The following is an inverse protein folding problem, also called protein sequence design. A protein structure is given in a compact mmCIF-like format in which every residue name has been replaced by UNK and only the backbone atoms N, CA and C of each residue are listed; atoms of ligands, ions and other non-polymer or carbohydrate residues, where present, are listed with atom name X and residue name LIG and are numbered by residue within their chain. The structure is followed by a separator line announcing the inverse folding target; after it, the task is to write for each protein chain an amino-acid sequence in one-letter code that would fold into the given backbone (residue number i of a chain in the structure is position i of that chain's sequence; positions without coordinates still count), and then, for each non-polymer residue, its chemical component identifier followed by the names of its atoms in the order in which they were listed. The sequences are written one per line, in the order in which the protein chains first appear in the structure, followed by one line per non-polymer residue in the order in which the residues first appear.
data_IF_376592822531
#
_entry.id   IF_376592822531
#
_cell.length_a   1.000
_cell.length_b   1.000
_cell.length_c   1.000
_cell.angle_alpha   90.00
_cell.angle_beta   90.00
_cell.angle_gamma   90.00
#
_symmetry.space_group_name_H-M   'P 1'
#
loop_
_entity.id
_entity.type
_entity.pdbx_description
1 polymer ?
#
# COMPACT_ATOMS: atom_id res chain seq x y z
N UNK A 1 83.60 -4.02 15.61
CA UNK A 1 82.85 -3.93 14.52
C UNK A 1 81.51 -5.01 14.58
N UNK A 2 81.02 -4.12 15.95
CA UNK A 2 79.61 -5.04 15.75
C UNK A 2 78.41 -4.17 15.35
N UNK A 3 77.90 -4.34 14.46
CA UNK A 3 76.32 -3.70 13.90
C UNK A 3 75.30 -4.42 14.08
N UNK A 4 74.07 -4.21 14.95
CA UNK A 4 72.70 -5.09 15.36
C UNK A 4 71.30 -3.83 15.27
N UNK A 5 70.95 -3.77 14.39
CA UNK A 5 69.78 -3.80 13.78
C UNK A 5 68.85 -3.18 14.70
N UNK A 6 67.93 -1.92 14.29
CA UNK A 6 66.94 -1.30 15.18
C UNK A 6 65.97 -1.54 14.19
N UNK A 7 65.00 -2.79 14.74
CA UNK A 7 63.78 -2.82 14.29
C UNK A 7 62.37 -2.11 14.28
N UNK A 8 62.43 -1.19 13.34
CA UNK A 8 61.12 -0.19 13.74
C UNK A 8 59.53 -1.17 12.93
N UNK A 9 58.66 -0.79 14.02
CA UNK A 9 57.49 -1.69 14.10
C UNK A 9 56.33 -0.64 13.50
N UNK A 10 56.31 -0.86 12.29
CA UNK A 10 55.05 0.33 11.55
C UNK A 10 54.05 -0.06 11.76
N UNK A 11 53.04 0.35 13.14
CA UNK A 11 52.00 0.35 13.70
C UNK A 11 51.27 0.88 12.18
N UNK A 12 50.55 -0.15 11.30
CA UNK A 12 49.16 0.44 9.95
C UNK A 12 47.92 0.32 10.60
N UNK A 13 47.61 1.24 11.35
CA UNK A 13 46.23 1.60 11.94
C UNK A 13 45.45 1.70 10.16
N UNK A 14 44.87 0.12 9.62
CA UNK A 14 43.92 0.18 9.41
C UNK A 14 42.42 1.06 9.55
N UNK A 15 42.18 1.89 9.07
CA UNK A 15 40.91 3.17 8.94
C UNK A 15 40.16 2.29 8.34
N UNK A 16 39.32 1.50 8.69
CA UNK A 16 38.14 0.81 8.20
C UNK A 16 36.98 1.92 8.27
N UNK A 17 37.06 2.36 7.22
CA UNK A 17 35.43 3.93 6.76
C UNK A 17 34.58 2.69 6.61
N UNK A 18 33.53 2.89 7.78
CA UNK A 18 32.16 2.27 7.58
C UNK A 18 32.14 3.28 6.50
N UNK A 19 31.82 2.20 5.06
CA UNK A 19 30.88 2.68 3.96
C UNK A 19 29.67 2.60 4.48
N UNK A 20 29.14 3.64 5.09
CA UNK A 20 27.63 3.68 5.63
C UNK A 20 27.21 3.94 3.92
N UNK A 21 26.72 2.89 3.36
CA UNK A 21 25.65 2.79 1.90
C UNK A 21 24.71 3.16 2.72
N UNK A 22 24.64 4.67 2.54
CA UNK A 22 23.11 5.08 2.74
C UNK A 22 22.19 4.28 1.54
N UNK A 23 21.36 3.83 1.82
CA UNK A 23 20.52 3.67 0.58
C UNK A 23 19.93 4.65 0.33
N UNK A 24 19.88 5.44 -1.24
CA UNK A 24 19.49 6.86 -1.76
C UNK A 24 17.74 6.13 -1.53
N UNK A 25 17.31 7.08 -1.06
CA UNK A 25 16.11 6.38 -0.55
C UNK A 25 15.45 6.69 -2.03
N UNK A 26 14.88 5.98 -2.51
CA UNK A 26 14.17 6.46 -4.19
C UNK A 26 12.84 7.15 -3.96
N UNK A 27 12.86 7.63 -4.62
CA UNK A 27 11.66 9.21 -4.20
C UNK A 27 10.14 8.42 -4.73
N UNK A 28 10.28 7.58 -4.85
CA UNK A 28 8.80 6.32 -5.61
C UNK A 28 8.94 5.64 -4.19
N UNK A 29 9.90 5.56 -3.30
CA UNK A 29 9.97 4.51 -1.98
C UNK A 29 8.28 5.42 -1.03
N UNK A 30 7.55 4.51 -0.79
CA UNK A 30 6.47 4.97 0.47
C UNK A 30 6.62 4.67 1.77
N UNK A 31 7.09 5.99 2.39
CA UNK A 31 7.33 5.61 3.81
C UNK A 31 6.55 5.27 5.15
N UNK A 32 6.66 4.03 5.30
CA UNK A 32 5.46 3.44 5.82
C UNK A 32 5.81 3.24 7.80
N UNK A 33 5.36 4.42 7.53
CA UNK A 33 5.60 5.41 9.32
C UNK A 33 4.11 5.52 9.76
N UNK A 34 3.62 5.90 11.21
CA UNK A 34 2.36 6.28 11.72
C UNK A 34 2.13 7.61 10.70
N UNK A 35 3.24 8.53 10.96
CA UNK A 35 3.10 9.75 10.59
C UNK A 35 2.69 10.03 9.46
N UNK A 36 2.74 9.65 8.93
CA UNK A 36 3.09 9.33 6.94
C UNK A 36 1.46 9.32 6.74
N UNK A 37 0.11 8.89 7.61
CA UNK A 37 -0.87 8.05 7.30
C UNK A 37 -1.74 8.84 8.06
N UNK A 38 -2.72 8.95 7.25
CA UNK A 38 -4.41 9.70 8.22
C UNK A 38 -4.85 8.05 8.32
N UNK A 39 -5.44 7.69 9.73
CA UNK A 39 -6.23 6.95 9.05
C UNK A 39 -7.73 7.30 9.69
N UNK A 40 -8.56 7.04 8.09
CA UNK A 40 -9.90 7.09 7.91
C UNK A 40 -10.98 5.51 8.67
N UNK A 41 -11.98 6.05 9.09
CA UNK A 41 -12.42 5.38 9.97
C UNK A 41 -13.97 4.95 9.05
N UNK A 42 -14.79 4.04 8.92
CA UNK A 42 -16.10 3.98 8.40
C UNK A 42 -16.91 4.23 9.23
N UNK A 43 -18.49 4.67 9.16
CA UNK A 43 -19.28 4.65 10.45
C UNK A 43 -20.12 3.46 10.53
N UNK A 44 -20.29 2.79 11.58
CA UNK A 44 -20.63 1.45 11.82
C UNK A 44 -19.89 0.46 11.42
N UNK A 45 -18.44 0.60 11.19
CA UNK A 45 -17.80 -0.54 10.67
C UNK A 45 -16.52 -0.87 11.99
N UNK A 46 -16.26 -1.48 12.26
CA UNK A 46 -15.17 -1.55 13.55
C UNK A 46 -14.13 -1.11 12.49
N UNK A 47 -13.37 -0.37 13.01
CA UNK A 47 -12.02 0.18 12.33
C UNK A 47 -10.22 -1.15 12.70
N UNK A 48 -10.10 -1.19 11.88
CA UNK A 48 -8.95 -2.23 11.99
C UNK A 48 -8.00 -1.46 12.51
N UNK A 49 -7.06 -2.82 13.21
CA UNK A 49 -5.54 -1.91 13.92
C UNK A 49 -3.99 -2.15 13.10
N UNK A 50 -3.79 -0.83 13.06
CA UNK A 50 -2.53 -0.80 12.31
C UNK A 50 -1.24 -1.08 13.22
N UNK A 51 -0.35 -1.19 13.14
CA UNK A 51 0.95 -1.51 14.03
C UNK A 51 2.14 -1.37 12.44
N UNK A 52 3.06 -0.34 12.96
CA UNK A 52 4.11 0.13 11.75
C UNK A 52 5.61 -0.48 12.62
N UNK A 53 6.38 -1.11 11.99
CA UNK A 53 7.03 -2.29 12.72
C UNK A 53 8.73 -2.54 11.62
N UNK A 54 9.59 -1.58 11.46
CA UNK A 54 10.51 -1.59 10.67
C UNK A 54 9.88 -1.53 9.24
N UNK A 55 9.64 0.01 9.05
CA UNK A 55 8.94 0.21 7.47
C UNK A 55 8.11 -0.88 7.27
N UNK A 56 6.88 -1.77 8.28
CA UNK A 56 6.50 -2.75 7.72
C UNK A 56 5.59 -2.36 8.20
N UNK A 57 3.91 -2.19 7.84
CA UNK A 57 2.41 -2.12 7.91
C UNK A 57 2.14 -3.35 8.28
N UNK A 58 1.61 -3.34 9.28
CA UNK A 58 0.97 -4.63 10.12
C UNK A 58 -0.36 -4.07 10.31
N UNK A 59 -1.67 -4.87 9.50
CA UNK A 59 -3.19 -4.46 9.32
C UNK A 59 -3.91 -6.18 10.22
N UNK A 60 -4.08 -5.87 11.50
CA UNK A 60 -5.17 -6.88 11.93
C UNK A 60 -6.14 -6.64 11.88
N UNK A 61 -7.19 -7.47 11.05
CA UNK A 61 -8.33 -7.29 10.95
C UNK A 61 -9.14 -8.61 11.41
N UNK A 62 -10.48 -8.24 12.02
CA UNK A 62 -10.86 -8.73 12.81
C UNK A 62 -13.12 -8.33 12.71
N UNK A 63 -13.22 -9.03 11.65
CA UNK A 63 -14.28 -8.13 11.15
C UNK A 63 -14.39 -6.83 11.09
N UNK A 64 -13.65 -6.36 10.70
CA UNK A 64 -13.43 -4.75 10.70
C UNK A 64 -12.93 -4.23 9.04
N UNK A 65 -12.77 -2.98 9.07
CA UNK A 65 -12.39 -2.81 8.03
C UNK A 65 -12.00 -1.11 8.06
N UNK A 66 -11.30 -0.77 8.07
CA UNK A 66 -10.92 1.04 7.62
C UNK A 66 -9.14 1.47 6.44
N UNK A 67 -9.38 2.19 6.29
CA UNK A 67 -7.87 2.73 5.53
C UNK A 67 -6.99 3.48 6.04
N UNK A 68 -5.52 3.49 5.49
CA UNK A 68 -4.78 4.23 6.01
C UNK A 68 -4.77 5.32 4.67
N UNK A 69 -4.61 6.69 4.56
CA UNK A 69 -4.78 7.53 3.59
C UNK A 69 -3.61 8.13 3.63
N UNK A 70 -2.42 8.51 2.74
CA UNK A 70 -1.60 9.53 2.39
C UNK A 70 -2.07 10.15 1.06
N UNK A 71 -2.55 12.01 1.75
CA UNK A 71 -2.56 12.87 0.40
C UNK A 71 -0.95 13.11 0.26
N UNK A 72 -1.18 13.27 -1.16
CA UNK A 72 0.52 14.09 -1.85
C UNK A 72 -0.21 15.40 -1.92
N UNK A 73 1.57 15.94 -1.89
CA UNK A 73 1.74 17.39 -1.82
C UNK A 73 1.26 17.75 -3.72
N UNK A 74 2.01 17.44 -4.24
CA UNK A 74 1.96 17.48 -5.82
C UNK A 74 1.39 15.70 -6.00
N UNK A 75 0.71 16.22 -7.78
CA UNK A 75 0.37 14.77 -8.22
C UNK A 75 1.53 14.10 -9.06
N UNK A 76 1.25 12.89 -8.53
CA UNK A 76 1.97 11.88 -8.81
C UNK A 76 1.94 11.12 -10.36
N UNK A 77 2.70 10.99 -11.18
CA UNK A 77 2.47 11.00 -12.57
C UNK A 77 2.99 8.95 -12.56
N UNK A 78 1.77 7.82 -12.37
CA UNK A 78 2.50 6.84 -11.77
C UNK A 78 2.08 6.12 -13.47
N UNK A 79 3.31 4.87 -13.73
CA UNK A 79 2.94 4.45 -14.43
C UNK A 79 2.83 2.75 -13.68
N UNK A 80 3.74 2.03 -12.89
CA UNK A 80 4.16 0.94 -12.02
C UNK A 80 3.88 1.47 -10.66
N UNK A 81 2.47 0.31 -10.00
CA UNK A 81 2.96 0.28 -8.79
C UNK A 81 3.03 -0.96 -8.33
N UNK A 82 4.29 -0.90 -7.18
CA UNK A 82 4.80 -2.60 -6.30
C UNK A 82 4.57 -2.56 -4.94
N UNK A 83 4.59 -3.54 -4.46
CA UNK A 83 4.56 -3.80 -3.02
C UNK A 83 4.61 -5.45 -2.64
N UNK A 84 5.53 -5.65 -1.54
CA UNK A 84 5.89 -6.91 -0.91
C UNK A 84 4.24 -7.28 -0.04
N UNK A 85 3.46 -8.51 0.08
CA UNK A 85 2.55 -8.68 1.07
C UNK A 85 1.97 -10.43 1.27
N UNK A 86 2.18 -10.34 2.58
CA UNK A 86 1.61 -11.88 3.24
C UNK A 86 0.88 -11.41 4.15
N UNK A 87 -0.18 -12.61 3.87
CA UNK A 87 -1.16 -13.02 5.48
C UNK A 87 -0.92 -14.51 5.88
N UNK A 88 -1.63 -14.07 7.36
CA UNK A 88 -1.55 -15.60 7.88
C UNK A 88 -3.07 -16.48 7.19
N UNK A 89 -4.02 -15.61 6.62
CA UNK A 89 -5.34 -15.98 6.49
C UNK A 89 -5.93 -15.41 5.25
N UNK A 90 -7.03 -15.49 4.48
CA UNK A 90 -7.81 -14.86 3.66
C UNK A 90 -9.17 -14.82 3.90
N UNK A 91 -9.55 -13.44 3.16
CA UNK A 91 -11.25 -13.39 3.50
C UNK A 91 -12.27 -14.67 2.96
N UNK A 92 -13.08 -15.09 3.46
CA UNK A 92 -13.96 -15.86 2.65
C UNK A 92 -15.02 -15.83 1.55
N UNK A 93 -13.48 -15.21 0.47
CA UNK A 93 -14.72 -14.96 -0.97
C UNK A 93 -14.26 -16.17 -1.55
N UNK A 94 -15.37 -16.82 -2.16
CA UNK A 94 -15.74 -17.98 -2.85
C UNK A 94 -15.16 -18.08 -4.42
N UNK A 95 -15.35 -16.95 -5.26
CA UNK A 95 -15.09 -16.46 -6.89
C UNK A 95 -15.29 -15.34 -7.18
N UNK A 96 -14.77 -14.96 -8.24
CA UNK A 96 -14.79 -13.79 -8.60
C UNK A 96 -16.22 -12.73 -8.90
N UNK A 97 -17.22 -13.79 -9.20
CA UNK A 97 -18.92 -13.23 -8.75
C UNK A 97 -18.81 -12.69 -7.69
N UNK A 98 -18.68 -13.64 -6.64
CA UNK A 98 -18.76 -13.04 -5.57
C UNK A 98 -17.89 -11.72 -5.24
N UNK A 99 -16.68 -11.51 -5.56
CA UNK A 99 -16.00 -9.87 -5.54
C UNK A 99 -16.54 -8.85 -6.05
N UNK A 100 -17.76 -9.06 -7.18
CA UNK A 100 -18.58 -8.32 -7.55
C UNK A 100 -19.75 -7.90 -7.06
N UNK A 101 -19.84 -8.74 -5.82
CA UNK A 101 -21.20 -8.39 -4.55
C UNK A 101 -20.83 -7.61 -3.17
N UNK A 102 -21.46 -6.91 -2.99
CA UNK A 102 -21.00 -6.57 -1.58
C UNK A 102 -20.83 -7.23 -0.68
N UNK A 103 -21.83 -8.43 -0.40
CA UNK A 103 -20.78 -9.84 0.27
C UNK A 103 -19.51 -10.23 0.36
N UNK A 104 -19.07 -9.83 -0.71
CA UNK A 104 -17.64 -10.30 -1.14
C UNK A 104 -16.63 -9.39 -1.29
N UNK A 105 -16.67 -7.87 -1.58
CA UNK A 105 -16.13 -7.16 -1.70
C UNK A 105 -14.79 -6.91 -0.70
N UNK A 106 -14.71 -7.75 0.13
CA UNK A 106 -13.90 -8.06 1.11
C UNK A 106 -12.36 -8.33 0.24
N UNK A 107 -10.83 -8.15 1.06
CA UNK A 107 -9.90 -8.28 0.20
C UNK A 107 -8.72 -8.49 1.31
N UNK A 108 -7.70 -9.64 1.03
CA UNK A 108 -6.73 -9.42 2.03
C UNK A 108 -5.73 -8.01 1.76
N UNK A 109 -5.45 -7.56 0.77
CA UNK A 109 -4.81 -6.39 0.66
C UNK A 109 -5.45 -5.77 -0.66
N UNK A 110 -5.68 -4.13 -0.93
CA UNK A 110 -5.95 -3.61 -2.00
C UNK A 110 -5.21 -2.07 -1.19
N UNK A 111 -4.11 -2.00 -1.97
CA UNK A 111 -3.70 -0.78 -2.46
C UNK A 111 -4.80 0.22 -3.66
N UNK A 112 -4.62 1.75 -3.15
CA UNK A 112 -5.77 2.21 -3.95
C UNK A 112 -5.27 3.40 -4.07
N UNK A 113 -5.38 4.11 -5.59
CA UNK A 113 -4.88 5.26 -6.31
C UNK A 113 -6.40 6.26 -6.41
N UNK A 114 -6.06 7.29 -6.01
CA UNK A 114 -7.13 7.96 -5.75
C UNK A 114 -6.65 9.04 -7.46
N UNK A 115 -7.31 9.10 -7.92
CA UNK A 115 -7.10 9.90 -9.29
C UNK A 115 -7.16 11.39 -9.18
N UNK A 116 -6.38 12.05 -10.38
CA UNK A 116 -6.76 13.34 -9.96
C UNK A 116 -7.76 13.80 -11.43
N UNK A 117 -9.01 14.56 -11.07
CA UNK A 117 -9.79 14.96 -11.65
C UNK A 117 -9.67 16.47 -11.97
N UNK A 118 -10.29 17.35 -13.36
CA UNK A 118 -10.44 18.79 -13.37
C UNK A 118 -11.71 19.20 -11.93
N UNK A 119 -12.24 18.70 -12.20
CA UNK A 119 -13.42 19.54 -10.73
C UNK A 119 -14.18 18.20 -9.90
N UNK A 120 -14.34 18.68 -9.01
CA UNK A 120 -15.10 17.93 -7.74
C UNK A 120 -16.79 18.07 -7.62
N UNK A 121 -16.87 17.11 -8.00
CA UNK A 121 -18.61 17.10 -7.81
C UNK A 121 -19.01 17.12 -6.39
N UNK A 122 -19.89 18.77 -6.54
CA UNK A 122 -20.25 19.07 -4.80
C UNK A 122 -21.48 18.03 -4.94
N UNK A 123 -21.35 17.16 -3.57
CA UNK A 123 -22.21 16.43 -3.34
C UNK A 123 -22.78 16.73 -1.33
N UNK A 124 -23.87 17.66 -0.95
CA UNK A 124 -23.83 17.74 0.22
C UNK A 124 -24.35 16.47 1.26
N UNK A 125 -24.50 15.52 0.51
CA UNK A 125 -24.93 14.25 1.22
C UNK A 125 -24.31 13.31 1.27
N UNK A 126 -22.43 13.49 0.76
CA UNK A 126 -21.50 12.68 1.54
C UNK A 126 -21.14 12.09 2.96
N UNK A 127 -21.04 11.06 3.28
CA UNK A 127 -20.77 10.77 4.49
C UNK A 127 -19.80 10.85 5.23
N UNK A 128 -19.50 11.12 6.70
CA UNK A 128 -18.33 11.90 7.38
C UNK A 128 -17.02 11.70 6.64
N UNK A 129 -16.87 10.56 6.01
CA UNK A 129 -15.70 9.46 6.13
C UNK A 129 -15.30 10.21 4.76
N UNK A 130 -16.38 10.59 3.79
CA UNK A 130 -15.62 10.72 2.57
C UNK A 130 -15.33 11.84 2.71
N UNK A 131 -16.00 13.09 3.65
CA UNK A 131 -15.71 14.61 3.96
C UNK A 131 -14.65 14.74 4.66
N UNK A 132 -14.13 13.59 5.48
CA UNK A 132 -12.32 13.87 5.50
C UNK A 132 -11.42 13.41 4.74
N UNK A 133 -12.05 12.10 3.80
CA UNK A 133 -11.30 12.24 2.56
C UNK A 133 -10.71 13.50 1.89
N UNK A 134 -11.58 14.39 1.72
CA UNK A 134 -11.80 15.64 0.52
C UNK A 134 -11.15 16.36 1.44
N UNK A 135 -11.55 16.80 2.74
CA UNK A 135 -10.43 17.77 3.48
C UNK A 135 -9.22 17.77 3.43
N UNK A 136 -8.27 16.59 3.38
CA UNK A 136 -6.88 15.93 3.30
C UNK A 136 -6.39 15.95 1.79
N UNK A 137 -7.23 16.52 0.70
CA UNK A 137 -6.89 16.59 -0.54
C UNK A 137 -6.33 17.79 -0.91
N UNK A 138 -5.37 18.28 -1.64
CA UNK A 138 -5.08 19.38 -2.29
C UNK A 138 -5.36 19.32 -3.80
N UNK A 139 -5.80 18.40 -4.45
CA UNK A 139 -6.52 18.15 -5.70
C UNK A 139 -7.88 17.40 -5.77
N UNK A 140 -8.45 17.92 -6.56
CA UNK A 140 -9.39 17.46 -7.09
C UNK A 140 -9.66 15.61 -7.45
N UNK A 141 -10.52 14.80 -6.70
CA UNK A 141 -10.90 13.53 -7.33
C UNK A 141 -11.75 12.75 -7.08
N UNK A 142 -12.34 12.37 -8.05
CA UNK A 142 -13.85 11.39 -7.86
C UNK A 142 -13.78 10.06 -8.10
N UNK A 143 -12.85 9.61 -8.98
CA UNK A 143 -12.24 8.22 -9.61
C UNK A 143 -11.07 7.78 -8.87
N UNK A 144 -11.09 6.58 -8.70
CA UNK A 144 -9.99 5.78 -8.10
C UNK A 144 -10.05 4.28 -8.88
N UNK A 145 -8.81 3.77 -8.51
CA UNK A 145 -8.28 2.25 -8.97
C UNK A 145 -8.05 1.94 -7.44
N UNK A 146 -8.76 0.52 -7.36
CA UNK A 146 -8.06 -0.27 -6.42
C UNK A 146 -7.03 -1.46 -7.24
N UNK A 147 -5.85 -1.44 -6.78
CA UNK A 147 -5.53 -2.76 -7.23
C UNK A 147 -5.09 -4.11 -5.68
N UNK A 148 -6.23 -4.53 -6.53
CA UNK A 148 -6.57 -5.51 -5.20
C UNK A 148 -5.76 -7.30 -5.31
N UNK A 149 -5.23 -7.35 -4.68
CA UNK A 149 -4.05 -8.47 -3.96
C UNK A 149 -4.96 -9.63 -3.79
N UNK A 150 -4.53 -11.25 -4.27
CA UNK A 150 -4.92 -12.32 -3.79
C UNK A 150 -6.50 -12.42 -4.63
N UNK A 151 -6.80 -11.36 -5.86
CA UNK A 151 -8.69 -11.21 -6.03
C UNK A 151 -8.81 -12.60 -6.77
N UNK A 152 -10.24 -13.29 -6.94
CA UNK A 152 -10.34 -14.62 -7.65
C UNK A 152 -10.70 -14.18 -9.44
N UNK A 153 -10.32 -13.11 -9.78
CA UNK A 153 -10.84 -12.57 -11.07
C UNK A 153 -9.03 -12.95 -11.39
N UNK A 154 -9.58 -12.52 -13.14
CA UNK A 154 -8.26 -13.04 -13.91
C UNK A 154 -7.37 -11.99 -13.81
N UNK A 155 -5.77 -12.26 -13.53
CA UNK A 155 -4.56 -10.90 -13.20
C UNK A 155 -5.49 -10.18 -14.40
N UNK A 156 -5.21 -8.89 -14.18
CA UNK A 156 -5.43 -7.81 -15.36
C UNK A 156 -6.82 -7.41 -15.71
N UNK A 157 -7.61 -8.27 -14.96
CA UNK A 157 -9.29 -8.02 -14.86
C UNK A 157 -9.82 -6.57 -14.52
N UNK A 158 -10.15 -6.33 -14.82
CA UNK A 158 -10.85 -5.27 -14.19
C UNK A 158 -12.68 -5.53 -13.90
N UNK A 159 -13.11 -4.89 -12.77
CA UNK A 159 -14.71 -5.08 -12.32
C UNK A 159 -14.58 -3.42 -11.64
N UNK A 160 -15.94 -2.88 -11.78
CA UNK A 160 -16.66 -1.78 -10.78
C UNK A 160 -16.74 -2.27 -9.37
N UNK A 161 -16.00 -1.41 -8.36
CA UNK A 161 -16.96 -1.87 -6.72
C UNK A 161 -17.97 -1.41 -6.96
N UNK A 162 -19.07 -2.86 -6.00
CA UNK A 162 -20.36 -2.64 -5.54
C UNK A 162 -20.82 -1.60 -4.36
N UNK A 163 -20.30 -1.18 -4.06
CA UNK A 163 -20.57 0.14 -3.73
C UNK A 163 -20.40 1.56 -4.93
N UNK A 164 -19.16 1.62 -5.06
CA UNK A 164 -18.90 3.30 -6.13
C UNK A 164 -18.61 2.45 -7.29
N UNK A 165 -19.47 3.33 -8.44
CA UNK A 165 -19.16 2.81 -9.80
C UNK A 165 -18.17 3.60 -10.25
N UNK A 166 -17.47 4.33 -9.64
CA UNK A 166 -15.82 5.19 -10.33
C UNK A 166 -15.11 4.98 -9.72
N UNK A 167 -15.04 3.33 -8.75
CA UNK A 167 -14.01 2.59 -7.95
C UNK A 167 -13.72 1.38 -9.08
N UNK A 168 -12.84 1.68 -9.80
CA UNK A 168 -12.42 0.32 -10.75
C UNK A 168 -11.48 -0.47 -9.86
N UNK A 169 -11.93 -1.59 -9.74
CA UNK A 169 -10.99 -2.87 -8.97
C UNK A 169 -10.09 -3.15 -9.82
N UNK A 170 -8.86 -3.46 -9.92
CA UNK A 170 -7.98 -4.32 -10.74
C UNK A 170 -7.18 -5.24 -10.03
N UNK A 171 -7.53 -6.90 -10.60
CA UNK A 171 -6.91 -7.89 -10.28
C UNK A 171 -5.17 -8.00 -10.19
N UNK A 172 -4.61 -7.88 -9.86
CA UNK A 172 -3.21 -7.84 -9.78
C UNK A 172 -1.91 -9.60 -9.92
N UNK A 173 -0.95 -9.44 -10.45
CA UNK A 173 -0.15 -10.61 -10.56
C UNK A 173 0.20 -10.28 -8.95
N UNK A 174 0.73 -11.65 -8.69
CA UNK A 174 1.56 -11.56 -7.39
C UNK A 174 2.66 -12.86 -7.77
N UNK A 175 3.69 -12.89 -7.27
CA UNK A 175 4.59 -14.80 -7.18
C UNK A 175 5.44 -14.55 -5.12
N UNK A 176 5.42 -15.78 -5.35
CA UNK A 176 6.03 -16.36 -3.93
C UNK A 176 6.80 -16.02 -4.20
N UNK A 177 8.09 -15.34 -3.22
CA UNK A 177 9.32 -15.92 -2.93
C UNK A 177 9.83 -16.97 -1.88
N UNK A 178 11.26 -17.02 -1.88
CA UNK A 178 11.63 -18.52 -0.71
C UNK A 178 11.28 -18.04 1.03
N UNK A 179 10.75 -16.38 1.21
CA UNK A 179 10.59 -16.25 2.77
C UNK A 179 8.76 -16.25 2.41
N UNK A 180 7.93 -16.38 1.96
CA UNK A 180 6.65 -16.44 2.23
C UNK A 180 6.18 -15.06 1.58
N UNK A 181 6.68 -14.15 1.02
CA UNK A 181 6.43 -12.65 0.81
C UNK A 181 6.09 -12.69 -0.70
N UNK A 182 4.37 -12.24 -0.85
CA UNK A 182 4.02 -12.57 -2.35
C UNK A 182 4.94 -11.03 -3.18
N UNK A 183 4.99 -10.72 -3.87
CA UNK A 183 5.67 -9.68 -5.04
C UNK A 183 4.54 -9.33 -6.14
N UNK A 184 3.78 -8.49 -5.45
CA UNK A 184 2.68 -7.85 -6.29
C UNK A 184 3.56 -6.36 -7.05
N UNK A 185 2.95 -6.90 -8.72
CA UNK A 185 2.94 -5.43 -9.22
C UNK A 185 1.69 -5.37 -10.30
N UNK A 186 1.85 -4.01 -10.68
CA UNK A 186 0.86 -3.37 -11.82
C UNK A 186 1.67 -2.42 -12.75
N UNK A 187 1.30 -2.53 -13.66
CA UNK A 187 1.94 -1.93 -15.25
C UNK A 187 0.81 -1.10 -15.61
N UNK A 188 0.74 -0.11 -15.79
CA UNK A 188 -0.40 0.85 -16.51
C UNK A 188 -0.20 1.29 -17.81
N UNK A 189 -1.10 1.26 -19.04
CA UNK A 189 -0.46 1.15 -20.55
C UNK A 189 -0.20 2.41 -20.75
N UNK A 190 -1.34 3.21 -20.02
CA UNK A 190 -0.73 4.83 -19.98
C UNK A 190 -0.42 5.36 -18.14
N UNK A 191 0.34 5.96 -18.34
CA UNK A 191 0.55 6.83 -16.56
C UNK A 191 -0.86 7.90 -15.96
N UNK A 192 -0.85 7.28 -15.31
CA UNK A 192 -2.41 8.08 -14.12
C UNK A 192 -1.69 8.81 -13.55
N UNK A 193 -2.22 10.23 -12.94
CA UNK A 193 -2.17 10.92 -12.30
C UNK A 193 -2.74 10.88 -10.94
N UNK A 194 -1.75 10.58 -9.93
CA UNK A 194 -2.66 10.20 -8.73
C UNK A 194 -1.90 11.48 -7.44
N UNK A 195 -3.20 11.81 -6.62
CA UNK A 195 -3.21 11.96 -5.50
C UNK A 195 -3.13 12.35 -4.44
N UNK A 196 -3.63 10.62 -4.03
CA UNK A 196 -3.55 10.52 -2.62
C UNK A 196 -3.89 8.77 -3.30
N UNK A 197 -2.60 7.93 -2.20
CA UNK A 197 -2.84 6.59 -1.43
C UNK A 197 -3.65 5.99 -0.53
N UNK A 198 -4.25 4.80 -0.96
CA UNK A 198 -4.96 4.12 0.56
C UNK A 198 -4.31 2.92 0.52
N UNK A 199 -4.17 2.49 1.56
CA UNK A 199 -3.88 1.17 2.20
C UNK A 199 -4.84 0.94 2.96
N UNK A 200 -5.43 -0.65 2.35
CA UNK A 200 -6.55 -1.31 2.89
C UNK A 200 -6.81 -2.58 3.03
N UNK A 201 -7.01 -3.64 4.23
CA UNK A 201 -7.41 -4.80 4.51
C UNK A 201 -9.12 -4.90 4.90
N UNK A 202 -9.88 -5.74 4.74
CA UNK A 202 -10.99 -6.04 4.72
C UNK A 202 -11.67 -7.37 5.26
N UNK A 203 -12.35 -7.54 6.21
CA UNK A 203 -13.17 -8.59 6.35
C UNK A 203 -14.90 -8.42 7.41
N UNK A 204 -15.03 -7.03 7.05
CA UNK A 204 -16.44 -7.12 7.60
C UNK A 204 -17.47 -7.33 6.62
N UNK A 205 -17.38 -7.73 5.55
CA UNK A 205 -18.53 -8.16 4.57
C UNK A 205 -18.46 -9.97 4.33
N UNK A 206 -17.25 -10.46 4.31
CA UNK A 206 -17.07 -12.01 4.68
C UNK A 206 -17.08 -12.57 6.27
N UNK A 207 -17.23 -11.60 7.23
CA UNK A 207 -17.15 -11.84 8.79
C UNK A 207 -15.69 -12.89 9.11
N UNK A 208 -14.74 -11.97 8.23
CA UNK A 208 -13.20 -12.86 8.25
C UNK A 208 -12.47 -11.77 9.14
N UNK A 209 -11.47 -12.58 9.68
CA UNK A 209 -10.28 -12.21 10.72
C UNK A 209 -8.83 -13.21 9.91
N UNK A 210 -7.82 -11.85 10.19
CA UNK A 210 -6.71 -12.48 9.34
C UNK A 210 -5.69 -11.18 9.64
N UNK A 211 -4.40 -11.29 9.70
CA UNK A 211 -3.14 -10.59 9.77
C UNK A 211 -2.55 -10.32 8.44
N UNK A 212 -2.62 -9.15 7.57
CA UNK A 212 -1.66 -8.82 6.48
C UNK A 212 -1.03 -7.63 6.84
N UNK A 213 0.58 -7.94 6.60
CA UNK A 213 1.65 -7.47 6.55
C UNK A 213 2.27 -6.89 5.14
N UNK A 214 2.33 -5.88 4.99
CA UNK A 214 3.18 -5.08 3.84
C UNK A 214 4.05 -4.45 4.25
N UNK A 215 4.89 -4.06 3.01
CA UNK A 215 6.59 -3.27 2.85
C UNK A 215 6.76 -3.04 1.50
N UNK A 216 7.98 -2.13 1.28
CA UNK A 216 7.86 -1.96 0.00
C UNK A 216 7.15 -1.33 -1.05
N UNK A 217 6.75 -0.66 -0.84
CA UNK A 217 5.84 0.22 -1.79
C UNK A 217 5.92 1.04 -2.48
N UNK A 218 6.35 0.97 -3.60
CA UNK A 218 7.03 1.59 -4.79
C UNK A 218 5.93 2.34 -5.43
N UNK A 219 5.83 3.68 -6.21
CA UNK A 219 5.00 4.30 -6.95
C UNK A 219 5.73 4.31 -7.99
N UNK A 220 5.98 4.54 -9.43
CA UNK A 220 6.40 5.03 -10.03
C UNK A 220 6.19 5.27 -11.51
#
# INVERSE_FOLDING_TARGET
MKRNFYIVFLSFFLLIQPNMIFAEESDNAILLQTSSFEHIKFKKVKPNHHLFINQQLQINVNESASFLMQAFDHTQLVRRVSFEWRSDNLPRITNAQHEKQRSGDDAVFKLGLLLKTEESLSNPFIPKWMQQVESLLKFPSEDMIYLVANAKHKIGERWANPYNKRVTMISISSYVDQQGWNHASYQFESPVNVVALWLMSDGDNTNSSFTTRIKNIFIE
#
